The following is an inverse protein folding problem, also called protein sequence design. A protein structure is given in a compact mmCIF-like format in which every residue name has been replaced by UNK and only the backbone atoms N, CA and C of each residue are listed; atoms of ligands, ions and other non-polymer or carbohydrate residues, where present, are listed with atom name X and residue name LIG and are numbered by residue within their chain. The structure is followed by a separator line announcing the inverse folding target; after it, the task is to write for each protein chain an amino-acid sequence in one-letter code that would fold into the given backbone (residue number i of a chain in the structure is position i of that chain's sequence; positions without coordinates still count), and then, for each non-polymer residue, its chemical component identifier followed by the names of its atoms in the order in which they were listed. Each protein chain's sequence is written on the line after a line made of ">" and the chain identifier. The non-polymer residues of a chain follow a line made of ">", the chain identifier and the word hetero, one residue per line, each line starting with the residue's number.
data_IF_703195946477
#
_entry.id   IF_703195946477
#
_cell.length_a   1.000
_cell.length_b   1.000
_cell.length_c   1.000
_cell.angle_alpha   90.00
_cell.angle_beta   90.00
_cell.angle_gamma   90.00
#
_symmetry.space_group_name_H-M   'P 1'
#
loop_
_entity.id
_entity.type
_entity.pdbx_description
1 polymer ?
#
# COMPACT_ATOMS: atom_id res chain seq x y z
N UNK A 1 13.96 -1.94 -16.69
CA UNK A 1 13.02 -1.48 -15.46
C UNK A 1 11.55 -0.11 -16.22
N UNK A 2 10.73 -0.11 -15.77
CA UNK A 2 9.33 0.43 -16.64
C UNK A 2 9.95 1.69 -15.74
N UNK A 3 8.77 2.28 -16.07
CA UNK A 3 8.81 4.17 -15.62
C UNK A 3 7.05 4.01 -15.22
N UNK A 4 7.32 4.81 -13.57
CA UNK A 4 6.27 4.39 -12.64
C UNK A 4 5.76 6.23 -13.12
N UNK A 5 4.59 6.57 -13.86
CA UNK A 5 4.37 8.20 -14.02
C UNK A 5 2.98 8.42 -12.59
N UNK A 6 3.37 9.41 -11.74
CA UNK A 6 2.69 9.34 -10.73
C UNK A 6 1.87 10.92 -11.49
N UNK A 7 0.67 10.87 -11.43
CA UNK A 7 -0.15 11.77 -11.60
C UNK A 7 -1.12 11.65 -10.89
N UNK A 8 -2.71 12.76 -11.45
CA UNK A 8 -3.79 12.54 -10.86
C UNK A 8 -4.80 11.46 -11.49
N UNK A 9 -4.21 10.88 -11.94
CA UNK A 9 -5.14 9.52 -12.99
C UNK A 9 -4.82 8.08 -12.19
N UNK A 10 -6.25 7.38 -12.18
CA UNK A 10 -6.27 6.13 -10.70
C UNK A 10 -5.25 5.32 -11.77
N UNK A 11 -4.62 4.22 -10.40
CA UNK A 11 -3.60 3.00 -10.67
C UNK A 11 -3.96 2.35 -10.62
N UNK A 12 -3.96 0.88 -10.67
CA UNK A 12 -4.74 -0.26 -9.79
C UNK A 12 -3.44 -0.92 -8.80
N UNK A 13 -3.95 -1.34 -7.68
CA UNK A 13 -2.76 -1.94 -7.02
C UNK A 13 -1.67 -3.20 -7.28
N UNK A 14 -2.15 -3.44 -8.67
CA UNK A 14 -1.13 -4.72 -9.30
C UNK A 14 0.07 -3.75 -9.97
N UNK A 15 -0.30 -2.65 -10.34
CA UNK A 15 0.61 -1.43 -10.57
C UNK A 15 1.82 -1.72 -10.07
N UNK A 16 2.07 -1.89 -8.27
CA UNK A 16 3.06 -1.77 -7.38
C UNK A 16 3.45 -3.42 -7.15
N UNK A 17 2.84 -4.57 -7.80
CA UNK A 17 3.81 -6.27 -7.63
C UNK A 17 5.01 -5.80 -7.97
N UNK A 18 5.50 -5.24 -8.79
CA UNK A 18 7.03 -5.10 -9.09
C UNK A 18 7.55 -4.72 -8.02
N UNK A 19 7.01 -3.84 -7.48
CA UNK A 19 8.16 -2.77 -6.64
C UNK A 19 8.22 -3.62 -4.95
N UNK A 20 7.52 -4.94 -5.19
CA UNK A 20 7.98 -5.85 -3.78
C UNK A 20 9.76 -6.15 -3.84
N UNK A 21 9.61 -6.58 -4.87
CA UNK A 21 11.44 -7.21 -5.34
C UNK A 21 12.00 -6.46 -6.16
N UNK A 22 11.68 -5.39 -6.34
CA UNK A 22 12.47 -4.76 -7.86
C UNK A 22 12.40 -3.16 -7.64
N UNK A 23 13.05 -2.30 -8.26
CA UNK A 23 12.64 -0.78 -8.21
C UNK A 23 12.35 -0.25 -9.57
N UNK A 24 11.54 0.81 -10.04
CA UNK A 24 11.35 1.45 -11.20
C UNK A 24 11.91 2.75 -10.66
N UNK A 25 11.92 3.34 -12.24
CA UNK A 25 11.89 5.11 -12.41
C UNK A 25 10.64 5.89 -12.20
N UNK A 26 10.61 6.81 -11.48
CA UNK A 26 9.65 7.31 -11.31
C UNK A 26 10.00 8.49 -11.28
N UNK A 27 8.61 9.41 -11.50
CA UNK A 27 8.69 10.82 -12.16
C UNK A 27 6.58 11.13 -11.57
N UNK A 28 7.43 12.44 -11.82
CA UNK A 28 5.46 13.67 -11.16
C UNK A 28 5.19 13.74 -12.99
N UNK A 29 3.98 13.80 -13.18
CA UNK A 29 3.76 14.17 -14.26
C UNK A 29 3.52 15.77 -14.25
N UNK A 30 3.28 16.68 -15.45
CA UNK A 30 3.67 18.20 -15.61
C UNK A 30 2.32 18.29 -14.61
N UNK A 31 0.96 17.84 -14.84
CA UNK A 31 -0.41 18.21 -13.77
C UNK A 31 0.00 18.01 -12.76
N UNK A 32 0.28 16.72 -12.67
CA UNK A 32 0.91 16.75 -10.48
C UNK A 32 1.74 17.75 -10.30
N UNK A 33 2.87 18.21 -10.49
CA UNK A 33 3.84 19.17 -10.53
C UNK A 33 2.72 20.97 -10.05
N UNK A 34 1.80 20.97 -11.19
CA UNK A 34 1.13 22.01 -11.04
C UNK A 34 0.46 21.84 -10.00
N UNK A 35 -0.53 20.87 -9.52
CA UNK A 35 -0.81 20.77 -8.64
C UNK A 35 -0.46 20.88 -7.22
N UNK A 36 0.42 20.46 -7.19
CA UNK A 36 1.46 20.76 -6.18
C UNK A 36 1.57 22.03 -5.77
N UNK A 37 1.75 22.89 -6.96
CA UNK A 37 2.27 24.39 -6.73
C UNK A 37 0.94 24.79 -6.24
N UNK A 38 -0.20 24.88 -6.69
CA UNK A 38 -1.12 25.57 -6.52
C UNK A 38 -1.66 25.10 -5.21
N UNK A 39 -1.32 24.27 -5.12
CA UNK A 39 -2.17 23.74 -3.41
C UNK A 39 -1.61 24.41 -2.82
N UNK A 40 0.34 24.54 -2.57
CA UNK A 40 1.03 25.05 -1.83
C UNK A 40 0.71 26.74 -1.78
N UNK A 41 0.51 27.20 -2.87
CA UNK A 41 -0.01 28.77 -3.40
C UNK A 41 -1.18 28.89 -2.54
N UNK A 42 -1.88 28.29 -2.48
CA UNK A 42 -3.06 28.30 -1.80
C UNK A 42 -3.20 28.16 -0.32
N UNK A 43 -2.53 27.41 0.03
CA UNK A 43 -2.02 27.44 1.68
C UNK A 43 -1.59 28.36 2.04
N UNK A 44 -0.42 29.61 1.44
CA UNK A 44 0.25 30.26 2.15
C UNK A 44 -0.72 31.90 1.58
N UNK A 45 -1.67 31.40 0.26
CA UNK A 45 -3.01 32.75 1.00
C UNK A 45 -3.66 32.71 2.16
N UNK A 46 -4.12 31.25 2.39
CA UNK A 46 -4.70 31.33 3.69
C UNK A 46 -3.96 31.50 4.77
N UNK A 47 -2.69 31.12 5.10
CA UNK A 47 -1.73 31.57 6.28
C UNK A 47 -1.85 33.10 6.24
N UNK A 48 -1.86 33.76 4.99
CA UNK A 48 -1.70 35.24 5.79
C UNK A 48 -2.64 35.84 5.73
N UNK A 49 -4.52 34.77 5.93
CA UNK A 49 -5.43 35.87 6.00
C UNK A 49 -4.91 35.78 7.75
N UNK A 50 -4.37 35.06 8.65
CA UNK A 50 -4.55 34.94 10.46
C UNK A 50 -5.71 34.44 10.67
N UNK A 51 -6.36 33.29 9.88
CA UNK A 51 -7.29 32.27 10.45
C UNK A 51 -6.73 31.47 10.71
N UNK A 52 -7.72 31.01 11.89
CA UNK A 52 -7.19 29.45 12.80
C UNK A 52 -7.06 28.30 11.94
N UNK A 53 -5.77 27.88 11.95
CA UNK A 53 -6.24 26.42 10.54
C UNK A 53 -5.37 25.41 11.38
N UNK A 54 -6.05 24.30 11.51
CA UNK A 54 -5.78 22.86 12.42
C UNK A 54 -3.98 22.68 11.73
N UNK A 55 -3.43 22.32 12.55
CA UNK A 55 -1.78 21.64 12.49
C UNK A 55 -1.24 22.63 11.03
N UNK A 56 -1.61 23.96 11.49
CA UNK A 56 -0.71 24.59 10.77
C UNK A 56 0.03 25.87 11.37
N UNK A 57 -0.86 26.18 12.33
CA UNK A 57 -0.85 27.74 13.24
C UNK A 57 -1.83 27.18 14.33
N UNK A 58 -2.08 26.04 14.87
CA UNK A 58 -2.78 25.29 16.19
C UNK A 58 -1.99 23.97 16.96
N UNK A 59 -1.87 23.74 17.87
CA UNK A 59 -1.39 22.57 18.33
C UNK A 59 -2.15 21.61 17.78
N UNK A 60 -2.10 20.21 18.13
CA UNK A 60 -2.04 18.85 17.54
C UNK A 60 -3.64 18.45 18.60
N UNK A 61 -4.14 17.26 17.79
CA UNK A 61 -4.86 16.55 19.43
C UNK A 61 -5.75 17.01 20.06
N UNK A 62 -5.92 16.57 21.05
CA UNK A 62 -6.08 17.49 22.14
C UNK A 62 -5.47 19.04 22.29
N UNK A 63 -4.71 19.33 22.21
CA UNK A 63 -3.77 20.58 21.68
C UNK A 63 -4.26 21.86 20.58
N UNK A 64 -5.14 21.29 20.08
CA UNK A 64 -6.25 21.74 18.20
C UNK A 64 -6.57 23.33 18.92
N UNK A 65 -6.88 23.45 19.97
CA UNK A 65 -7.30 24.54 20.58
C UNK A 65 -6.21 25.92 21.08
N UNK A 66 -4.77 25.34 20.60
CA UNK A 66 -4.12 26.20 21.20
C UNK A 66 -3.24 27.24 19.96
N UNK A 67 -3.40 28.27 19.57
CA UNK A 67 -2.68 28.93 18.79
C UNK A 67 -1.18 29.01 18.57
N UNK A 68 -0.12 28.98 17.80
CA UNK A 68 0.71 28.79 17.36
C UNK A 68 1.46 30.17 17.14
N UNK A 69 2.43 30.87 17.60
CA UNK A 69 2.98 32.33 16.89
C UNK A 69 3.79 31.73 15.32
N UNK A 70 4.00 32.63 14.24
CA UNK A 70 4.44 32.40 12.94
C UNK A 70 6.30 32.14 13.30
N UNK A 71 6.66 32.72 13.79
CA UNK A 71 7.65 32.32 14.21
C UNK A 71 8.38 30.62 14.77
N UNK A 72 7.03 30.13 15.84
CA UNK A 72 7.72 28.95 15.66
C UNK A 72 6.48 27.82 14.61
N UNK A 73 6.35 28.28 13.73
CA UNK A 73 5.53 27.16 13.22
C UNK A 73 6.25 26.43 12.47
N UNK A 74 7.66 26.23 12.45
CA UNK A 74 8.81 25.72 11.68
C UNK A 74 8.91 24.34 13.00
N UNK A 75 9.39 25.45 14.04
CA UNK A 75 9.89 24.07 15.16
C UNK A 75 8.47 23.28 15.67
N UNK A 76 7.17 23.58 15.69
CA UNK A 76 6.00 23.00 15.80
C UNK A 76 5.95 22.00 15.16
N UNK A 77 6.06 22.17 13.61
CA UNK A 77 6.25 20.22 12.79
C UNK A 77 7.30 20.07 12.59
N UNK A 78 8.82 20.47 13.52
CA UNK A 78 9.68 19.52 13.55
C UNK A 78 9.69 18.38 14.95
N UNK A 79 8.60 19.28 15.52
CA UNK A 79 8.72 18.64 16.97
C UNK A 79 7.23 17.83 16.93
N UNK A 80 6.41 17.87 15.78
CA UNK A 80 5.45 16.88 15.30
C UNK A 80 6.11 15.72 15.06
N UNK A 81 6.72 15.75 14.19
CA UNK A 81 7.84 14.70 13.20
C UNK A 81 8.37 13.42 13.94
N UNK A 82 9.01 14.68 15.41
CA UNK A 82 10.00 13.48 16.40
C UNK A 82 9.07 13.13 17.65
N UNK A 83 8.05 13.81 17.98
CA UNK A 83 7.54 13.14 19.25
C UNK A 83 6.51 12.11 18.40
N UNK A 84 5.82 12.02 17.35
CA UNK A 84 5.27 10.69 16.66
C UNK A 84 6.58 9.67 16.04
N UNK A 85 7.45 9.80 16.31
CA UNK A 85 8.59 8.65 15.90
C UNK A 85 8.46 7.89 16.58
N UNK A 86 7.03 7.00 17.11
CA UNK A 86 7.38 6.02 18.55
C UNK A 86 7.31 4.37 18.09
N UNK A 87 7.28 4.09 16.75
CA UNK A 87 6.94 3.00 16.16
C UNK A 87 7.65 2.14 16.53
N UNK A 88 7.75 0.73 16.85
CA UNK A 88 8.82 -0.21 17.19
C UNK A 88 8.76 -0.96 16.44
N UNK A 89 9.64 -2.08 17.05
CA UNK A 89 9.39 -3.86 16.59
C UNK A 89 10.47 -3.82 15.10
N UNK A 90 10.31 -5.32 14.48
CA UNK A 90 11.04 -5.24 13.30
C UNK A 90 10.99 -4.02 12.41
N UNK A 91 11.64 -3.73 11.04
CA UNK A 91 11.60 -2.67 9.90
C UNK A 91 10.33 -3.49 9.25
N UNK A 92 9.91 -2.53 8.77
CA UNK A 92 8.42 -2.80 7.31
C UNK A 92 9.91 -3.50 6.32
N UNK A 93 9.08 -4.06 5.37
CA UNK A 93 10.05 -5.06 4.22
C UNK A 93 10.43 -3.60 3.16
N UNK A 94 10.97 -3.76 2.47
CA UNK A 94 11.69 -3.06 1.63
C UNK A 94 10.88 -2.48 0.25
N UNK A 95 10.19 -3.61 0.29
CA UNK A 95 8.67 -3.18 -0.95
C UNK A 95 7.83 -2.29 -0.40
N UNK A 96 7.41 -2.72 0.76
CA UNK A 96 6.10 -2.07 1.42
C UNK A 96 6.71 -0.76 1.67
N UNK A 97 8.01 -0.41 2.40
CA UNK A 97 8.49 1.05 2.43
C UNK A 97 8.35 1.82 1.06
N UNK A 98 8.86 1.24 -0.28
CA UNK A 98 8.56 1.95 -1.28
C UNK A 98 7.54 2.47 -1.44
N UNK A 99 6.50 1.45 -1.85
CA UNK A 99 5.19 1.45 -2.02
C UNK A 99 4.78 2.92 -0.88
N UNK A 100 4.38 2.51 0.18
CA UNK A 100 4.49 3.73 1.19
C UNK A 100 4.77 5.36 0.49
N UNK A 101 5.87 5.15 0.50
CA UNK A 101 6.76 6.78 -0.53
C UNK A 101 5.90 6.87 -1.60
N UNK A 102 5.48 6.05 -2.75
CA UNK A 102 4.84 5.70 -3.79
C UNK A 102 3.43 6.92 -3.76
N UNK A 103 2.99 5.73 -2.30
CA UNK A 103 1.32 6.20 -2.43
C UNK A 103 1.26 7.59 -1.77
N UNK A 104 2.42 8.23 -0.82
CA UNK A 104 2.63 9.63 -0.27
C UNK A 104 2.28 10.26 -1.51
N UNK A 105 3.41 10.22 -2.61
CA UNK A 105 3.59 11.03 -3.59
C UNK A 105 2.21 11.62 -4.54
N UNK A 106 1.86 10.23 -4.63
CA UNK A 106 0.32 9.94 -5.00
C UNK A 106 -0.69 10.94 -4.72
N UNK A 107 -1.35 10.90 -3.26
CA UNK A 107 -1.92 12.31 -2.51
C UNK A 107 -1.55 13.15 -2.27
N UNK A 108 -0.11 13.58 -2.52
CA UNK A 108 0.49 14.66 -3.25
C UNK A 108 0.12 15.31 -4.26
N UNK A 109 0.10 14.36 -4.90
CA UNK A 109 0.08 14.76 -6.73
C UNK A 109 -1.39 15.14 -7.08
N UNK A 110 -2.30 14.95 -6.34
CA UNK A 110 -4.02 15.43 -6.32
C UNK A 110 -3.83 17.27 -6.29
N UNK A 111 -2.83 17.45 -5.12
CA UNK A 111 -2.98 18.61 -5.40
C UNK A 111 -3.95 19.25 -3.79
N UNK A 112 -4.09 18.38 -2.71
CA UNK A 112 -4.91 18.83 -1.75
C UNK A 112 -4.13 19.10 -0.33
N UNK A 113 -2.85 19.08 -0.30
CA UNK A 113 -1.70 18.88 1.14
C UNK A 113 -1.20 19.84 1.23
N UNK A 114 -1.19 20.95 0.57
CA UNK A 114 -0.60 22.25 0.67
C UNK A 114 0.90 22.38 0.94
N UNK A 115 1.80 21.02 0.65
CA UNK A 115 3.02 20.84 0.43
C UNK A 115 3.82 21.63 -0.47
N UNK A 116 4.96 22.09 -0.43
CA UNK A 116 5.71 22.63 -0.87
C UNK A 116 6.39 21.82 -2.30
N UNK A 117 7.11 22.50 -3.49
CA UNK A 117 7.22 21.42 -4.52
C UNK A 117 8.70 20.66 -4.22
N UNK A 118 9.44 21.21 -3.17
CA UNK A 118 10.76 21.02 -2.51
C UNK A 118 10.37 19.76 -2.08
N UNK A 119 9.27 19.30 -1.20
CA UNK A 119 8.90 18.29 -0.09
C UNK A 119 8.62 17.31 -1.34
N UNK A 120 8.24 17.54 -2.07
CA UNK A 120 7.58 16.30 -3.10
C UNK A 120 8.79 15.77 -3.64
N UNK A 121 9.87 17.14 -4.14
CA UNK A 121 10.73 16.49 -5.13
C UNK A 121 11.93 15.75 -4.37
N UNK A 122 12.18 16.20 -3.45
CA UNK A 122 12.76 15.21 -2.17
C UNK A 122 12.42 13.91 -2.17
N UNK A 123 11.44 13.41 -1.82
CA UNK A 123 10.82 12.13 -1.69
C UNK A 123 10.70 11.27 -3.19
N UNK A 124 10.26 12.04 -4.12
CA UNK A 124 10.69 11.12 -5.30
C UNK A 124 11.93 11.29 -5.61
N UNK A 125 13.41 11.78 -5.77
CA UNK A 125 14.40 11.68 -5.29
C UNK A 125 14.90 10.83 -4.96
N UNK A 126 14.48 10.46 -3.68
CA UNK A 126 14.92 9.34 -2.60
C UNK A 126 14.34 7.91 -2.70
N UNK A 127 12.91 7.87 -3.92
CA UNK A 127 12.50 6.80 -4.76
C UNK A 127 13.93 5.92 -5.47
N UNK A 128 14.29 7.69 -6.64
CA UNK A 128 14.79 7.48 -7.46
C UNK A 128 15.95 6.78 -7.22
N UNK A 129 16.84 6.88 -5.73
CA UNK A 129 17.83 6.90 -5.93
C UNK A 129 18.07 5.40 -4.47
N UNK A 130 16.59 4.74 -4.78
CA UNK A 130 16.13 3.35 -3.63
C UNK A 130 16.61 4.09 -2.44
N UNK A 131 16.43 5.21 -1.65
CA UNK A 131 16.47 5.67 -0.20
C UNK A 131 15.59 5.07 0.28
N UNK A 132 15.37 4.37 1.10
CA UNK A 132 14.31 3.68 2.03
C UNK A 132 14.49 3.61 3.34
N UNK A 133 13.47 4.94 3.62
CA UNK A 133 13.61 4.77 5.69
C UNK A 133 13.25 3.52 6.34
N UNK A 134 14.17 3.67 7.66
CA UNK A 134 13.63 2.13 8.45
C UNK A 134 12.44 2.23 9.14
N UNK A 135 11.40 1.78 8.79
CA UNK A 135 10.34 2.57 9.16
C UNK A 135 9.66 0.90 10.14
N UNK A 136 9.29 0.90 11.62
CA UNK A 136 8.89 -0.12 12.48
C UNK A 136 7.94 -0.11 12.00
N UNK A 137 7.30 -1.55 12.17
CA UNK A 137 6.02 -2.20 12.08
C UNK A 137 5.33 -1.96 12.85
N UNK A 138 5.30 -1.70 14.16
CA UNK A 138 4.19 -1.37 15.21
C UNK A 138 3.82 -0.15 15.99
N UNK A 139 2.68 0.57 16.10
CA UNK A 139 2.78 1.86 16.71
C UNK A 139 1.31 2.52 16.02
N UNK A 140 0.98 2.20 15.30
CA UNK A 140 -0.49 3.01 14.27
C UNK A 140 -1.16 2.40 15.07
N UNK A 141 -2.30 3.03 15.01
CA UNK A 141 -3.77 2.67 15.55
C UNK A 141 -4.73 2.53 14.54
N UNK A 142 -3.75 2.93 13.11
CA UNK A 142 -5.05 2.76 11.90
C UNK A 142 -5.89 3.54 11.95
N UNK A 143 -6.68 4.58 12.67
CA UNK A 143 -7.65 5.11 12.72
C UNK A 143 -7.69 6.12 11.73
N UNK A 144 -7.15 7.39 11.61
CA UNK A 144 -7.41 8.51 11.20
C UNK A 144 -5.97 8.83 9.90
N UNK A 145 -4.41 7.87 10.28
CA UNK A 145 -3.77 7.94 9.57
C UNK A 145 -2.52 7.07 10.49
N UNK A 146 -2.04 6.47 9.90
CA UNK A 146 -0.32 5.95 9.75
C UNK A 146 1.13 6.90 10.45
N UNK A 147 0.39 7.60 11.60
CA UNK A 147 1.17 8.86 11.94
C UNK A 147 2.49 8.32 12.53
N UNK A 148 2.48 7.06 13.48
CA UNK A 148 4.18 6.83 13.81
C UNK A 148 4.40 6.05 12.99
N UNK A 149 4.55 4.97 12.25
CA UNK A 149 5.60 4.87 11.28
C UNK A 149 5.31 5.96 9.45
N UNK A 150 5.23 6.89 9.76
CA UNK A 150 5.30 8.11 8.46
C UNK A 150 5.83 8.97 8.87
N UNK A 151 5.79 9.14 10.61
CA UNK A 151 6.44 9.86 11.25
C UNK A 151 8.65 9.35 11.48
N UNK A 152 8.78 8.30 11.29
CA UNK A 152 9.99 7.34 11.02
C UNK A 152 10.32 7.74 9.48
N UNK A 153 9.21 7.84 8.47
CA UNK A 153 9.82 8.17 6.85
C UNK A 153 9.88 9.45 6.98
N UNK A 154 9.04 10.70 7.99
CA UNK A 154 9.69 11.86 7.62
C UNK A 154 11.06 12.17 8.41
N UNK A 155 11.59 11.41 9.52
CA UNK A 155 12.78 11.41 10.36
C UNK A 155 13.54 11.72 9.24
N UNK A 156 14.01 10.81 8.54
CA UNK A 156 14.58 10.17 6.71
C UNK A 156 14.47 11.05 6.47
N UNK A 157 13.48 12.44 5.84
CA UNK A 157 13.53 13.28 5.34
C UNK A 157 14.09 14.50 5.76
N UNK A 158 14.02 14.47 6.90
CA UNK A 158 14.79 15.65 7.84
C UNK A 158 16.19 15.44 7.80
N UNK A 159 16.65 14.03 7.73
CA UNK A 159 18.36 13.58 8.12
C UNK A 159 18.38 13.10 9.38
N UNK A 160 17.35 12.59 9.98
CA UNK A 160 17.46 11.67 11.47
C UNK A 160 16.71 10.65 11.33
N UNK A 161 17.55 9.57 12.06
CA UNK A 161 17.00 7.92 12.10
C UNK A 161 17.79 7.59 10.69
N UNK A 162 17.60 6.46 10.18
CA UNK A 162 17.94 4.89 9.52
C UNK A 162 17.26 5.30 8.03
N UNK A 163 18.14 4.60 7.25
CA UNK A 163 17.48 4.45 6.16
C UNK A 163 18.32 3.18 5.14
N UNK A 164 17.47 2.41 4.65
CA UNK A 164 18.48 1.07 3.61
C UNK A 164 19.13 1.74 2.51
N UNK A 165 20.01 1.62 2.47
CA UNK A 165 20.64 2.26 0.95
C UNK A 165 21.79 1.46 0.27
N UNK A 166 22.10 1.07 -0.87
CA UNK A 166 22.91 0.25 -1.41
C UNK A 166 23.37 -0.72 -0.05
N UNK A 167 22.25 -1.70 0.17
CA UNK A 167 22.40 -3.28 0.72
C UNK A 167 22.74 -3.09 1.97
N UNK A 168 22.54 -1.99 2.49
CA UNK A 168 22.72 -1.62 4.33
C UNK A 168 21.92 -0.92 4.60
N UNK A 169 21.84 -1.12 6.22
CA UNK A 169 20.88 0.39 7.04
C UNK A 169 22.46 1.19 7.08
N UNK A 170 22.24 2.28 6.89
CA UNK A 170 23.31 3.53 6.94
C UNK A 170 22.56 4.90 7.45
N UNK A 171 23.07 6.02 8.67
CA UNK A 171 22.07 6.99 8.65
C UNK A 171 21.52 8.34 7.26
N UNK A 172 20.48 8.39 7.76
CA UNK A 172 19.84 9.06 6.49
C UNK A 172 20.65 10.17 5.74
N UNK A 173 20.75 10.91 6.63
CA UNK A 173 21.83 12.40 6.62
C UNK A 173 23.03 11.33 5.73
N UNK A 174 23.98 10.49 6.21
CA UNK A 174 24.87 10.41 5.07
C UNK A 174 24.47 10.03 3.78
N UNK A 175 23.05 8.80 3.69
CA UNK A 175 22.72 8.73 2.10
C UNK A 175 22.17 9.70 1.83
N UNK A 176 21.52 11.00 1.84
CA UNK A 176 20.86 11.77 1.43
C UNK A 176 22.67 12.57 0.72
N UNK A 177 23.41 13.07 1.60
CA UNK A 177 24.50 13.77 1.12
C UNK A 177 25.20 12.91 0.08
N UNK A 178 25.25 11.42 0.35
CA UNK A 178 26.23 10.38 -0.79
C UNK A 178 25.47 10.63 -2.43
N UNK A 179 23.74 10.80 -1.86
CA UNK A 179 23.18 11.40 -3.24
C UNK A 179 23.09 12.23 -4.44
N UNK A 180 23.99 13.21 -3.42
CA UNK A 180 23.71 14.73 -3.51
C UNK A 180 22.34 15.27 -3.40
N UNK A 181 21.88 14.78 -2.50
CA UNK A 181 20.02 15.10 -1.88
C UNK A 181 20.49 15.95 -0.77
N UNK A 182 19.83 17.00 -0.31
CA UNK A 182 20.02 17.34 1.32
C UNK A 182 18.49 17.13 2.19
N UNK A 183 18.78 17.63 3.78
CA UNK A 183 17.55 17.23 4.17
C UNK A 183 16.80 18.16 4.29
N UNK A 184 15.50 17.74 4.45
CA UNK A 184 13.88 18.99 4.27
C UNK A 184 13.99 19.95 5.55
N UNK A 185 13.90 21.04 5.45
CA UNK A 185 13.50 22.36 6.90
C UNK A 185 12.10 22.12 6.31
N UNK A 186 11.33 21.73 7.11
CA UNK A 186 9.93 21.68 7.15
C UNK A 186 9.42 23.20 7.32
N UNK A 187 8.22 23.66 5.95
CA UNK A 187 7.62 24.67 5.84
C UNK A 187 6.19 24.50 7.23
N UNK A 188 5.16 25.67 6.83
CA UNK A 188 4.08 25.30 7.65
C UNK A 188 3.19 24.10 7.01
N UNK A 189 2.79 23.21 7.79
CA UNK A 189 1.62 22.00 7.59
C UNK A 189 2.55 20.81 7.12
N UNK A 190 3.76 20.97 6.44
CA UNK A 190 4.83 20.00 6.19
C UNK A 190 4.84 18.51 7.22
N UNK A 191 5.28 18.53 8.16
CA UNK A 191 5.29 18.01 9.53
C UNK A 191 3.86 16.90 9.45
N UNK A 192 3.20 18.19 9.28
CA UNK A 192 1.46 16.99 9.23
C UNK A 192 0.95 16.12 7.92
N UNK A 193 1.39 17.10 6.93
CA UNK A 193 1.18 16.62 5.81
C UNK A 193 2.16 15.38 5.48
N UNK A 194 3.36 15.18 5.94
CA UNK A 194 4.03 14.06 6.24
C UNK A 194 3.81 12.59 6.53
N UNK A 195 2.78 12.88 8.10
CA UNK A 195 2.26 11.98 9.04
C UNK A 195 1.14 11.13 8.46
N UNK A 196 -0.06 12.50 7.90
CA UNK A 196 -0.95 12.28 7.90
C UNK A 196 -1.33 11.47 6.75
N UNK A 197 -2.96 10.13 7.05
CA UNK A 197 -2.89 9.73 5.91
C UNK A 197 -2.55 8.10 5.96
N UNK A 198 -3.47 7.12 4.86
CA UNK A 198 -3.21 5.73 5.86
C UNK A 198 -2.45 4.94 4.90
N UNK A 199 -1.12 5.20 4.25
CA UNK A 199 -0.11 5.29 3.12
C UNK A 199 0.47 3.70 3.77
N UNK A 200 0.81 3.32 5.39
CA UNK A 200 1.21 2.07 5.47
C UNK A 200 0.55 1.08 5.47
N UNK A 201 -0.64 1.26 5.99
CA UNK A 201 -1.90 0.27 5.84
C UNK A 201 -1.92 -0.23 4.67
N UNK A 202 -2.43 0.62 3.70
CA UNK A 202 -2.68 0.79 1.91
C UNK A 202 -1.44 -0.32 1.61
N UNK A 203 -0.38 0.32 1.78
CA UNK A 203 0.92 -0.85 1.49
C UNK A 203 1.32 -2.11 1.63
N UNK A 204 0.60 -2.39 3.31
CA UNK A 204 0.74 -3.62 3.80
C UNK A 204 -0.39 -4.43 2.96
N UNK A 205 -1.96 -3.61 2.48
CA UNK A 205 -2.90 -4.26 2.09
C UNK A 205 -2.73 -4.64 0.84
N UNK A 206 -2.46 -3.83 -0.31
CA UNK A 206 -1.25 -4.54 -1.55
C UNK A 206 -0.55 -5.36 -1.44
N UNK A 207 0.32 -5.32 -0.72
CA UNK A 207 1.01 -6.74 -0.06
C UNK A 207 0.26 -7.88 0.24
N UNK A 208 -0.75 -7.64 0.70
CA UNK A 208 -1.52 -8.68 1.12
C UNK A 208 -2.54 -8.89 0.21
N UNK A 209 -2.60 -8.05 -0.89
CA UNK A 209 -3.44 -8.95 -2.18
C UNK A 209 -2.71 -9.65 -2.85
N UNK A 210 -1.36 -9.53 -3.02
CA UNK A 210 -0.49 -9.62 -4.25
C UNK A 210 -0.18 -11.30 -3.37
N UNK A 211 -0.15 -11.28 -2.46
CA UNK A 211 0.55 -12.65 -1.95
C UNK A 211 -1.46 -13.36 -2.20
N UNK A 212 -2.24 -12.83 -1.46
CA UNK A 212 -3.84 -12.89 -1.92
C UNK A 212 -4.15 -14.11 -3.00
N UNK A 213 -3.82 -13.38 -4.06
CA UNK A 213 -4.28 -13.77 -5.53
C UNK A 213 -3.14 -14.80 -5.75
N UNK A 214 -1.96 -15.20 -5.03
CA UNK A 214 -1.17 -16.17 -5.51
C UNK A 214 -2.13 -17.75 -4.83
N UNK A 215 -1.64 -17.43 -3.30
CA UNK A 215 -2.57 -18.09 -2.58
C UNK A 215 -3.96 -18.71 -3.05
N UNK A 216 -4.42 -17.85 -3.46
CA UNK A 216 -6.02 -18.39 -4.44
C UNK A 216 -5.54 -18.96 -5.34
N UNK A 217 -4.98 -19.06 -6.47
CA UNK A 217 -4.17 -19.85 -6.90
C UNK A 217 -3.65 -21.25 -6.89
N UNK A 218 -2.84 -21.20 -6.14
CA UNK A 218 -2.53 -22.72 -4.88
C UNK A 218 -3.34 -23.17 -4.16
N UNK A 219 -4.46 -22.52 -3.98
CA UNK A 219 -5.41 -23.27 -3.41
C UNK A 219 -5.93 -24.38 -4.32
N UNK A 220 -6.51 -23.37 -5.60
CA UNK A 220 -7.34 -24.90 -6.73
C UNK A 220 -6.05 -26.01 -6.97
N UNK A 221 -5.02 -25.17 -7.43
CA UNK A 221 -3.67 -26.09 -7.85
C UNK A 221 -3.98 -27.29 -6.37
N UNK A 222 -3.78 -27.23 -5.32
CA UNK A 222 -3.32 -28.20 -4.26
C UNK A 222 -4.83 -29.09 -4.38
N UNK A 223 -6.00 -28.32 -4.02
CA UNK A 223 -7.20 -28.84 -4.40
C UNK A 223 -7.51 -30.10 -5.77
N UNK A 224 -6.80 -29.73 -6.47
CA UNK A 224 -7.16 -30.50 -7.60
C UNK A 224 -6.12 -32.14 -7.51
N UNK A 225 -4.67 -31.50 -6.85
CA UNK A 225 -3.72 -32.41 -6.55
C UNK A 225 -4.36 -33.53 -5.23
N UNK A 226 -4.79 -32.71 -4.54
CA UNK A 226 -5.62 -33.48 -3.41
C UNK A 226 -6.67 -34.45 -3.91
N UNK A 227 -7.66 -33.79 -4.88
CA UNK A 227 -8.88 -34.69 -5.28
C UNK A 227 -8.13 -36.01 -6.12
N UNK A 228 -7.02 -35.86 -6.93
CA UNK A 228 -6.41 -36.61 -7.58
C UNK A 228 -5.69 -37.77 -6.44
N UNK A 229 -5.12 -37.38 -5.53
CA UNK A 229 -4.18 -37.92 -4.67
C UNK A 229 -5.28 -39.05 -3.45
N UNK A 230 -6.81 -38.82 -3.45
CA UNK A 230 -7.52 -39.11 -2.73
C UNK A 230 -8.63 -39.56 -3.15
N UNK A 231 -8.70 -40.03 -4.79
CA UNK A 231 -8.81 -40.80 -5.80
C UNK A 231 -10.93 -40.34 -5.36
N UNK A 232 -10.58 -39.06 -5.67
CA UNK A 232 -11.68 -38.28 -5.89
C UNK A 232 -12.79 -37.70 -7.05
N UNK A 233 -14.06 -37.61 -7.19
CA UNK A 233 -14.56 -37.66 -8.09
C UNK A 233 -14.72 -36.00 -8.66
N UNK A 234 -14.25 -36.23 -10.09
CA UNK A 234 -13.85 -34.43 -10.97
C UNK A 234 -16.06 -34.09 -11.13
N UNK A 235 -16.33 -34.96 -11.14
CA UNK A 235 -17.77 -33.96 -11.46
C UNK A 235 -18.26 -33.06 -10.72
N UNK A 236 -18.41 -33.14 -9.13
CA UNK A 236 -18.65 -31.67 -8.43
C UNK A 236 -18.23 -30.44 -8.92
N UNK A 237 -16.90 -30.57 -10.04
CA UNK A 237 -16.17 -29.07 -10.51
C UNK A 237 -17.02 -28.79 -11.87
N UNK A 238 -17.55 -29.86 -12.16
CA UNK A 238 -18.09 -29.65 -13.81
C UNK A 238 -18.92 -27.96 -13.63
N UNK A 239 -17.98 -27.29 -14.49
CA UNK A 239 -18.74 -25.84 -14.74
C UNK A 239 -19.85 -25.50 -15.08
N UNK A 240 -20.46 -26.58 -15.98
CA UNK A 240 -22.53 -26.78 -15.88
C UNK A 240 -22.88 -26.64 -14.91
N UNK A 241 -22.61 -27.13 -13.49
CA UNK A 241 -23.61 -26.98 -12.53
C UNK A 241 -23.22 -25.84 -11.71
N UNK A 242 -22.17 -25.33 -12.25
CA UNK A 242 -22.11 -24.16 -11.09
C UNK A 242 -22.28 -22.58 -11.83
N UNK A 243 -22.84 -22.67 -13.05
CA UNK A 243 -23.39 -21.84 -14.16
C UNK A 243 -24.96 -22.04 -13.69
N UNK A 244 -25.64 -22.92 -13.26
CA UNK A 244 -27.01 -22.67 -12.27
C UNK A 244 -26.97 -21.66 -11.18
N UNK A 245 -25.45 -21.15 -10.18
CA UNK A 245 -25.57 -20.47 -9.20
C UNK A 245 -24.79 -19.05 -9.81
N UNK A 246 -25.22 -18.02 -9.14
CA UNK A 246 -25.25 -16.72 -9.09
C UNK A 246 -24.16 -16.14 -8.94
N UNK A 247 -22.86 -16.90 -8.17
CA UNK A 247 -21.57 -17.11 -7.22
C UNK A 247 -20.42 -17.15 -8.24
N UNK A 248 -19.82 -15.63 -8.93
CA UNK A 248 -19.03 -15.99 -9.81
C UNK A 248 -17.80 -16.21 -9.46
N UNK A 249 -16.99 -16.21 -7.88
CA UNK A 249 -16.49 -16.73 -7.59
C UNK A 249 -16.15 -18.36 -7.24
N UNK A 250 -17.28 -18.90 -7.13
CA UNK A 250 -17.52 -20.43 -7.11
C UNK A 250 -17.51 -21.00 -8.53
N UNK A 251 -17.90 -20.19 -9.72
CA UNK A 251 -17.41 -20.84 -10.76
C UNK A 251 -16.26 -20.59 -11.54
N UNK A 252 -15.55 -19.90 -10.99
CA UNK A 252 -14.01 -19.58 -11.25
C UNK A 252 -13.17 -20.73 -10.67
N UNK A 253 -13.51 -21.04 -9.29
CA UNK A 253 -12.92 -22.33 -8.91
C UNK A 253 -13.24 -23.29 -9.52
N UNK A 254 -14.59 -23.71 -9.76
CA UNK A 254 -14.84 -25.33 -9.92
C UNK A 254 -14.41 -25.43 -11.66
N UNK A 255 -14.24 -23.51 -12.51
CA UNK A 255 -13.60 -24.21 -14.03
C UNK A 255 -12.35 -24.18 -13.74
N UNK A 256 -11.81 -23.81 -12.80
CA UNK A 256 -9.79 -24.11 -12.39
C UNK A 256 -9.89 -25.26 -12.05
N UNK A 257 -10.32 -26.17 -11.23
CA UNK A 257 -9.72 -27.60 -10.66
C UNK A 257 -10.38 -28.51 -11.96
N UNK A 258 -11.71 -28.32 -12.46
CA UNK A 258 -11.85 -29.13 -13.55
C UNK A 258 -11.00 -29.11 -14.53
N UNK A 259 -10.74 -27.86 -15.06
CA UNK A 259 -9.21 -27.92 -16.07
C UNK A 259 -8.17 -28.36 -15.63
N UNK A 260 -8.02 -28.36 -14.65
CA UNK A 260 -6.40 -29.02 -14.04
C UNK A 260 -6.79 -30.84 -14.18
N UNK A 261 -7.80 -31.09 -14.14
CA UNK A 261 -8.40 -32.43 -13.57
C UNK A 261 -8.57 -33.11 -15.09
N UNK A 262 -9.25 -32.49 -15.83
CA UNK A 262 -10.33 -32.92 -16.95
C UNK A 262 -9.81 -34.49 -17.95
N UNK A 263 -7.88 -33.66 -17.60
CA UNK A 263 -7.26 -34.83 -18.61
C UNK A 263 -6.65 -36.11 -17.20
N UNK A 264 -6.77 -36.12 -16.00
CA UNK A 264 -6.24 -37.12 -15.54
C UNK A 264 -6.37 -38.30 -15.39
N UNK A 265 -5.15 -39.35 -15.72
CA UNK A 265 -5.51 -40.68 -15.42
C UNK A 265 -5.75 -41.22 -13.72
N UNK A 266 -5.66 -40.99 -12.99
CA UNK A 266 -5.91 -40.96 -11.48
C UNK A 266 -7.08 -40.54 -11.78
N UNK A 267 -7.67 -39.70 -12.04
CA UNK A 267 -9.21 -39.41 -11.54
C UNK A 267 -10.15 -40.37 -12.70
N UNK A 268 -9.76 -40.45 -14.10
CA UNK A 268 -10.49 -41.35 -14.50
C UNK A 268 -10.34 -42.97 -14.14
N UNK A 269 -9.29 -43.75 -13.08
CA UNK A 269 -9.25 -44.57 -12.36
C UNK A 269 -10.24 -45.23 -11.38
N UNK A 270 -10.74 -43.86 -11.17
CA UNK A 270 -12.06 -44.30 -9.96
C UNK A 270 -13.32 -43.62 -10.15
N UNK A 271 -13.55 -43.73 -11.67
CA UNK A 271 -14.84 -43.23 -12.06
C UNK A 271 -16.05 -44.60 -11.99
N UNK A 272 -15.67 -45.90 -11.82
CA UNK A 272 -16.83 -46.55 -11.33
C UNK A 272 -16.28 -47.19 -9.84
N UNK A 273 -16.21 -46.57 -8.54
CA UNK A 273 -15.90 -46.89 -7.51
C UNK A 273 -17.86 -46.53 -6.75
N UNK A 274 -17.44 -46.83 -5.04
CA UNK A 274 -18.39 -47.50 -4.87
C UNK A 274 -19.27 -46.08 -4.28
N UNK A 275 -18.39 -45.44 -4.02
CA UNK A 275 -18.68 -44.12 -3.48
C UNK A 275 -19.41 -43.07 -4.67
N UNK A 276 -20.84 -42.96 -3.52
CA UNK A 276 -21.75 -41.98 -4.11
C UNK A 276 -21.08 -40.54 -4.38
N UNK A 277 -20.91 -40.43 -3.08
CA UNK A 277 -20.20 -38.70 -2.69
C UNK A 277 -18.77 -38.43 -2.44
N UNK A 278 -18.24 -37.69 -2.43
CA UNK A 278 -17.21 -37.21 -1.74
C UNK A 278 -16.96 -36.44 -0.28
N UNK A 279 -16.21 -36.61 0.22
CA UNK A 279 -16.20 -35.60 1.64
C UNK A 279 -16.50 -34.09 1.01
N UNK A 280 -16.55 -33.24 1.73
CA UNK A 280 -17.27 -32.11 1.50
C UNK A 280 -15.93 -30.77 1.56
N UNK A 281 -14.57 -31.30 2.23
CA UNK A 281 -13.34 -30.89 1.61
C UNK A 281 -12.83 -31.35 0.26
N UNK A 282 -13.26 -31.86 -0.41
CA UNK A 282 -12.78 -32.09 -1.91
C UNK A 282 -14.62 -31.61 -2.50
N UNK A 283 -15.78 -31.65 -2.36
CA UNK A 283 -16.47 -32.02 -3.19
C UNK A 283 -16.86 -30.48 -2.95
N UNK A 284 -17.08 -29.73 -2.00
CA UNK A 284 -17.33 -28.50 -1.42
C UNK A 284 -16.01 -27.34 -1.96
N UNK A 285 -14.84 -27.75 -2.50
CA UNK A 285 -13.41 -26.70 -3.15
C UNK A 285 -14.27 -25.84 -3.80
N UNK A 286 -15.70 -25.87 -4.38
CA UNK A 286 -15.25 -24.15 -5.45
C UNK A 286 -16.31 -23.45 -4.44
N UNK A 287 -17.01 -24.53 -3.70
CA UNK A 287 -17.75 -23.34 -2.80
C UNK A 287 -16.56 -22.14 -1.62
N UNK A 288 -16.30 -23.09 -1.46
CA UNK A 288 -15.12 -22.63 -0.09
C UNK A 288 -13.68 -21.66 -0.82
N UNK A 289 -13.39 -21.94 -2.18
CA UNK A 289 -12.58 -20.65 -2.45
C UNK A 289 -13.08 -19.97 -3.64
N UNK A 290 -14.19 -20.71 -3.78
CA UNK A 290 -15.29 -19.58 -4.61
C UNK A 290 -15.72 -18.09 -3.63
N UNK A 291 -16.06 -18.41 -2.33
CA UNK A 291 -16.36 -17.39 -1.57
C UNK A 291 -15.30 -16.75 -0.94
N UNK A 292 -13.67 -16.99 -1.07
CA UNK A 292 -12.91 -16.50 -0.77
C UNK A 292 -12.37 -15.36 -1.82
N UNK A 293 -12.69 -15.79 -2.44
CA UNK A 293 -12.44 -14.89 -4.10
C UNK A 293 -13.50 -13.80 -4.18
N UNK A 294 -14.52 -14.28 -4.18
CA UNK A 294 -15.57 -13.30 -3.99
C UNK A 294 -15.30 -11.59 -2.47
N UNK A 295 -14.76 -12.29 -1.38
CA UNK A 295 -13.66 -11.55 -0.36
C UNK A 295 -13.03 -10.76 -1.15
N UNK A 296 -11.51 -11.57 -2.13
CA UNK A 296 -10.81 -11.33 -2.54
C UNK A 296 -11.06 -9.30 -3.36
N UNK A 297 -12.22 -10.49 -3.98
CA UNK A 297 -12.07 -8.99 -5.33
C UNK A 297 -13.02 -7.75 -4.45
N UNK A 298 -13.68 -8.05 -3.49
CA UNK A 298 -14.75 -7.03 -2.94
C UNK A 298 -12.81 -6.02 -2.15
N UNK A 299 -12.10 -6.65 -1.56
CA UNK A 299 -11.18 -6.04 -0.77
C UNK A 299 -10.30 -5.31 -1.73
N UNK A 300 -10.43 -6.11 -3.35
CA UNK A 300 -9.41 -5.11 -4.22
C UNK A 300 -10.15 -3.91 -4.54
N UNK A 301 -11.24 -4.27 -4.75
CA UNK A 301 -11.84 -2.90 -5.30
C UNK A 301 -11.73 -1.99 -3.64
N UNK A 302 -11.60 -1.73 -2.36
CA UNK A 302 -11.54 -1.15 -1.71
C UNK A 302 -10.55 -0.44 -1.31
N UNK A 303 -9.44 -0.93 -1.56
CA UNK A 303 -7.93 -0.63 -1.35
C UNK A 303 -7.40 -0.22 -3.03
N UNK A 304 -8.41 -0.18 -4.26
CA UNK A 304 -7.71 0.45 -5.04
C UNK A 304 -8.30 1.52 -5.14
N UNK A 305 -9.72 1.56 -4.43
CA UNK A 305 -10.33 3.48 -3.72
C UNK A 305 -9.47 4.01 -3.08
N UNK A 306 -9.04 3.12 -1.95
CA UNK A 306 -7.83 4.28 -0.73
C UNK A 306 -6.80 4.67 -1.36
N UNK A 307 -6.26 3.64 -2.20
CA UNK A 307 -4.78 4.02 -2.80
C UNK A 307 -4.65 5.35 -3.63
N UNK A 308 -5.51 5.69 -4.35
CA UNK A 308 -6.44 6.62 -5.29
C UNK A 308 -7.19 8.09 -4.62
N UNK A 309 -7.24 7.72 -3.12
CA UNK A 309 -8.09 8.98 -2.75
C UNK A 309 -6.92 9.75 -1.77
N UNK A 310 -7.41 10.88 -1.01
CA UNK A 310 -6.59 11.83 -0.53
C UNK A 310 -7.06 11.21 1.35
N UNK A 311 -6.40 11.26 1.36
CA UNK A 311 -6.43 10.66 3.27
C UNK A 311 -5.14 11.32 4.26
#
# INVERSE_FOLDING_TARGET
>A
MGTVLISDSSLSWRTFDCLFDGTAHFRLSREAKKSILVSHQLLNNIINTGDQIYGVNTGFGKLSNISIKTEDLKQLQLNLVRSHACGLGKPLGLGVTRITMVLKLMTWAKGYSGISPKLSQLLLDMLNHDILPVIPRKGSVGASGDLAPLAHMACAMIGEGDVFFKDRITSARNALRKSGLKPIVLGPKEGLSLLNGTHVSTALAIRSLSESKRLLTLADISGALSTEASLSSITPFDPKIHKLKKHKGQLDAATNVFRLLKSSEIVKSHQNCDRVQDPYSIRCLPHVHGASREIFTNVEKIIDNELNSVS
#
